data_IF_640240454910
#
_entry.id   IF_640240454910
#
_cell.length_a   1.000
_cell.length_b   1.000
_cell.length_c   1.000
_cell.angle_alpha   90.00
_cell.angle_beta   90.00
_cell.angle_gamma   90.00
#
_symmetry.space_group_name_H-M   'P 1'
#
loop_
_entity.id
_entity.type
_entity.pdbx_description
1 polymer ?
#
# COMPACT_ATOMS: atom_id res chain seq x y z
N UNK A 1 -15.19 -8.55 1.99
CA UNK A 1 -14.28 -8.18 1.88
C UNK A 1 -14.36 -9.37 0.42
N UNK A 2 -13.54 -9.08 -0.78
CA UNK A 2 -13.88 -10.14 -1.90
C UNK A 2 -12.29 -10.73 -1.75
N UNK A 3 -11.93 -11.34 -2.83
CA UNK A 3 -10.81 -11.98 -3.24
C UNK A 3 -9.66 -11.24 -3.54
N UNK A 4 -9.75 -10.21 -4.09
CA UNK A 4 -8.85 -9.21 -4.54
C UNK A 4 -8.32 -8.49 -3.42
N UNK A 5 -9.49 -7.86 -2.59
CA UNK A 5 -9.13 -7.28 -1.04
C UNK A 5 -8.20 -7.88 -0.55
N UNK A 6 -8.67 -9.69 -0.24
CA UNK A 6 -7.63 -10.17 0.87
C UNK A 6 -6.73 -10.46 -0.03
N UNK A 7 -6.72 -10.91 -1.26
CA UNK A 7 -5.14 -10.83 -1.83
C UNK A 7 -3.92 -9.55 -1.31
N UNK A 8 -4.37 -8.29 -1.74
CA UNK A 8 -3.71 -7.38 -1.48
C UNK A 8 -4.12 -7.13 -0.40
N UNK A 9 -4.48 -7.11 0.84
CA UNK A 9 -4.21 -7.03 2.59
C UNK A 9 -2.90 -8.18 3.01
N UNK A 10 -2.82 -9.08 2.05
CA UNK A 10 -1.74 -10.39 2.27
C UNK A 10 -0.76 -10.30 2.25
N UNK A 11 -0.92 -9.37 0.78
CA UNK A 11 0.33 -8.86 -0.43
C UNK A 11 1.32 -7.72 0.59
N UNK A 12 0.36 -6.94 1.38
CA UNK A 12 0.56 -5.78 1.68
C UNK A 12 1.17 -5.98 3.75
N UNK A 13 0.80 -7.59 3.77
CA UNK A 13 1.37 -7.55 5.33
C UNK A 13 2.64 -8.44 4.93
N UNK A 14 2.60 -8.95 4.16
CA UNK A 14 3.81 -9.72 3.69
C UNK A 14 5.28 -8.82 3.15
N UNK A 15 5.07 -7.79 2.44
CA UNK A 15 5.34 -6.47 2.49
C UNK A 15 6.14 -5.67 3.33
N UNK A 16 5.21 -5.19 4.29
CA UNK A 16 5.57 -4.03 5.39
C UNK A 16 6.14 -4.90 6.84
N UNK A 17 5.73 -6.32 6.50
CA UNK A 17 7.07 -6.80 8.03
C UNK A 17 8.60 -6.92 7.36
N UNK A 18 8.95 -6.51 6.01
CA UNK A 18 10.06 -6.74 5.37
C UNK A 18 10.81 -4.95 6.21
N UNK A 19 10.02 -4.20 6.41
CA UNK A 19 10.18 -2.97 6.31
C UNK A 19 10.15 -2.44 8.37
N UNK A 20 10.90 -2.96 9.34
CA UNK A 20 11.21 -2.40 10.27
C UNK A 20 11.18 -1.17 11.03
N UNK A 21 11.06 0.03 10.03
CA UNK A 21 10.77 1.55 9.86
C UNK A 21 9.34 1.69 10.57
N UNK A 22 8.41 0.90 9.83
CA UNK A 22 7.21 1.22 9.57
C UNK A 22 6.53 0.93 11.23
N UNK A 23 5.67 1.88 11.44
CA UNK A 23 4.74 1.98 12.97
C UNK A 23 3.91 0.59 12.32
N UNK A 24 3.47 -0.35 13.61
CA UNK A 24 2.19 -0.96 13.64
C UNK A 24 0.85 -0.40 13.35
N UNK A 25 0.02 -1.26 12.11
CA UNK A 25 -0.95 -0.66 11.95
C UNK A 25 -1.70 -1.53 10.88
N UNK A 26 -3.25 -1.72 11.21
CA UNK A 26 -3.70 -2.75 10.80
C UNK A 26 -5.26 -1.98 9.30
N UNK A 27 -5.33 -3.00 8.64
CA UNK A 27 -6.58 -2.83 7.56
C UNK A 27 -7.81 -2.81 8.24
N UNK A 28 -8.20 -1.78 8.40
CA UNK A 28 -9.74 -1.55 9.15
C UNK A 28 -10.95 -0.82 7.57
N UNK A 29 -12.03 -1.44 8.01
CA UNK A 29 -12.95 -1.52 7.06
C UNK A 29 -13.48 -0.12 6.84
N UNK A 30 -13.71 0.27 5.70
CA UNK A 30 -14.04 1.57 5.75
C UNK A 30 -15.84 1.55 5.01
N UNK A 31 -16.75 1.72 5.55
CA UNK A 31 -17.88 1.67 4.55
C UNK A 31 -18.37 3.65 4.44
N UNK A 32 -18.27 3.29 2.70
CA UNK A 32 -18.65 4.82 2.11
C UNK A 32 -19.71 4.38 1.85
N UNK A 33 -20.53 5.48 1.28
CA UNK A 33 -22.22 6.03 0.79
C UNK A 33 -21.77 5.12 -0.57
N UNK A 34 -21.07 5.21 -1.09
CA UNK A 34 -21.25 4.98 -2.94
C UNK A 34 -20.36 3.39 -2.64
N UNK A 35 -19.02 3.02 -1.89
CA UNK A 35 -18.25 2.25 -2.19
C UNK A 35 -17.40 1.63 -0.36
N UNK A 36 -17.29 0.76 -0.07
CA UNK A 36 -16.61 0.03 1.17
C UNK A 36 -15.29 -0.33 0.47
N UNK A 37 -14.19 0.05 1.62
CA UNK A 37 -12.57 -0.32 1.27
C UNK A 37 -11.90 -0.53 2.63
N UNK A 38 -11.13 -0.76 2.25
CA UNK A 38 -10.17 -1.20 3.61
C UNK A 38 -9.26 0.07 3.31
N UNK A 39 -8.80 0.54 4.96
CA UNK A 39 -7.56 1.51 5.04
C UNK A 39 -6.37 0.98 5.96
N UNK A 40 -5.10 1.37 5.83
CA UNK A 40 -4.48 0.98 6.60
C UNK A 40 -3.38 2.57 6.99
N UNK A 41 -2.54 2.69 7.79
CA UNK A 41 -1.93 4.09 7.99
C UNK A 41 -0.73 3.79 9.25
N UNK A 42 0.67 3.63 8.16
CA UNK A 42 1.42 3.47 8.63
C UNK A 42 2.32 4.68 9.16
N UNK A 43 3.19 4.91 10.36
CA UNK A 43 4.00 6.52 10.40
C UNK A 43 5.23 5.71 9.52
N UNK A 44 5.97 6.54 8.81
CA UNK A 44 7.52 6.13 8.06
C UNK A 44 8.45 7.48 8.98
N UNK A 45 9.06 7.05 9.73
CA UNK A 45 10.12 7.51 10.78
C UNK A 45 9.60 8.99 10.84
N UNK A 46 8.48 8.91 12.03
CA UNK A 46 8.31 9.70 13.10
C UNK A 46 7.74 11.17 12.25
N UNK A 47 7.47 11.01 11.06
CA UNK A 47 6.79 12.63 10.38
C UNK A 47 6.18 12.11 8.96
N UNK A 48 6.46 10.93 8.28
CA UNK A 48 5.52 10.86 6.82
C UNK A 48 4.13 9.56 7.72
N UNK A 49 3.34 10.00 6.81
CA UNK A 49 2.18 8.89 6.65
C UNK A 49 2.32 8.10 5.50
N UNK A 50 2.38 6.58 5.40
CA UNK A 50 1.58 6.07 4.42
C UNK A 50 0.60 5.85 4.26
N UNK A 51 -0.93 5.96 3.57
CA UNK A 51 -2.00 5.37 4.01
C UNK A 51 -2.29 4.73 2.81
N UNK A 52 -2.74 3.61 3.01
CA UNK A 52 -3.18 1.98 1.82
C UNK A 52 -4.44 2.10 1.92
N UNK A 53 -5.04 2.35 0.89
CA UNK A 53 -6.81 2.37 0.21
C UNK A 53 -6.55 1.05 -0.78
N UNK A 54 -7.42 -0.26 -0.36
CA UNK A 54 -8.18 -1.05 -1.20
C UNK A 54 -9.82 -1.35 -1.15
N UNK A 55 -9.85 -0.88 -2.27
CA UNK A 55 -11.51 -0.97 -3.32
C UNK A 55 -11.43 -2.43 -3.80
N UNK A 56 -12.69 -2.64 -4.33
CA UNK A 56 -13.05 -3.87 -4.58
C UNK A 56 -12.09 -4.14 -6.01
N UNK A 57 -12.02 -3.40 -6.97
CA UNK A 57 -10.77 -3.73 -8.20
C UNK A 57 -9.97 -2.62 -8.67
N UNK A 58 -9.58 -1.75 -6.97
CA UNK A 58 -8.34 -1.31 -7.60
C UNK A 58 -7.92 -0.93 -5.98
N UNK A 59 -6.52 -0.71 -6.08
CA UNK A 59 -5.54 -0.21 -5.13
C UNK A 59 -4.78 1.07 -5.46
N UNK A 60 -4.71 1.76 -3.74
CA UNK A 60 -3.79 2.80 -3.98
C UNK A 60 -2.76 3.02 -2.39
N UNK A 61 -1.93 4.43 -2.75
CA UNK A 61 -1.59 4.62 -1.25
C UNK A 61 -1.08 5.89 -1.75
N UNK A 62 -1.37 6.90 -0.34
CA UNK A 62 -1.20 8.08 -0.36
C UNK A 62 0.28 8.21 0.76
N UNK A 63 1.39 8.97 0.54
CA UNK A 63 2.64 9.61 1.47
C UNK A 63 2.51 10.96 1.35
N UNK A 64 2.98 11.11 2.48
CA UNK A 64 2.94 12.15 3.26
C UNK A 64 1.75 13.11 2.87
N UNK A 65 0.12 12.62 2.98
CA UNK A 65 -0.48 13.91 2.31
C UNK A 65 -0.75 14.32 0.97
N UNK A 66 -0.03 14.07 0.13
CA UNK A 66 0.54 14.78 -0.95
C UNK A 66 0.71 13.92 -2.13
N UNK A 67 1.29 12.84 -2.00
CA UNK A 67 1.90 12.44 -3.52
C UNK A 67 1.34 10.45 -3.50
N UNK A 68 0.12 10.59 -4.19
CA UNK A 68 -1.14 9.70 -4.60
C UNK A 68 -0.21 8.93 -5.47
N UNK A 69 -0.24 7.43 -5.41
CA UNK A 69 -0.55 6.68 -6.35
C UNK A 69 -1.58 5.90 -6.22
N UNK A 70 -2.42 5.22 -7.32
CA UNK A 70 -3.61 4.24 -7.71
C UNK A 70 -2.96 3.59 -8.67
N UNK A 71 -3.80 2.39 -8.69
CA UNK A 71 -3.58 1.26 -9.71
C UNK A 71 -4.89 0.51 -9.53
N UNK A 72 -5.96 1.30 -11.10
CA UNK A 72 -6.98 0.51 -11.38
C UNK A 72 -6.90 -0.67 -12.13
N UNK A 73 -8.16 -1.23 -12.60
CA UNK A 73 -8.25 -2.36 -13.15
C UNK A 73 -8.03 -1.94 -15.07
N UNK A 74 -8.49 -0.53 -14.85
CA UNK A 74 -7.97 -0.75 -16.73
C UNK A 74 -6.40 -0.42 -17.46
N UNK A 75 -5.14 -0.34 -16.33
CA UNK A 75 -4.22 -0.16 -16.21
C UNK A 75 -3.71 -1.53 -16.09
N UNK A 76 -4.52 -2.76 -16.39
CA UNK A 76 -3.69 -4.29 -15.82
C UNK A 76 -4.44 -5.16 -16.91
N UNK A 77 -4.15 -6.10 -16.81
CA UNK A 77 -4.44 -7.02 -17.91
C UNK A 77 -5.04 -8.17 -17.13
N UNK A 78 -5.00 -8.34 -15.67
CA UNK A 78 -5.47 -8.92 -14.36
C UNK A 78 -5.50 -8.59 -13.49
N UNK A 79 -6.61 -9.01 -12.72
CA UNK A 79 -6.51 -8.73 -10.96
C UNK A 79 -5.23 -8.90 -10.31
N UNK A 80 -4.51 -10.09 -10.51
CA UNK A 80 -2.93 -10.46 -9.70
C UNK A 80 -2.13 -9.45 -10.49
N UNK A 81 -2.27 -8.98 -11.68
CA UNK A 81 -0.74 -8.04 -12.09
C UNK A 81 -1.36 -6.71 -11.70
N UNK A 82 -2.54 -6.42 -11.29
CA UNK A 82 -2.59 -4.91 -10.63
C UNK A 82 -1.82 -5.02 -9.31
N UNK A 83 -2.48 -6.20 -8.64
CA UNK A 83 -1.89 -7.03 -6.93
C UNK A 83 -0.38 -6.61 -7.52
N UNK A 84 0.40 -7.12 -7.75
CA UNK A 84 2.01 -7.09 -8.50
C UNK A 84 2.43 -5.81 -8.32
N UNK A 85 1.79 -5.45 -9.23
CA UNK A 85 2.01 -3.62 -9.97
C UNK A 85 2.22 -2.42 -8.60
N UNK A 86 0.62 -3.01 -7.90
CA UNK A 86 0.69 -2.27 -6.79
C UNK A 86 1.78 -2.31 -5.44
N UNK A 87 1.92 -3.60 -5.28
CA UNK A 87 3.15 -4.26 -4.40
C UNK A 87 4.16 -3.17 -4.76
N UNK A 88 4.77 -3.45 -6.00
CA UNK A 88 5.92 -3.46 -6.85
C UNK A 88 5.95 -1.96 -6.30
N UNK A 89 5.05 -0.86 -6.63
CA UNK A 89 4.75 0.30 -6.63
C UNK A 89 5.07 1.02 -5.09
N UNK A 90 4.44 0.27 -3.76
CA UNK A 90 4.40 0.60 -2.62
C UNK A 90 5.77 0.15 -2.11
N UNK A 91 6.80 -1.23 -2.71
CA UNK A 91 7.93 -1.66 -2.19
C UNK A 91 8.99 -0.54 -2.71
N UNK A 92 8.70 0.07 -3.81
CA UNK A 92 9.66 1.23 -4.25
C UNK A 92 9.74 2.18 -3.62
N UNK A 93 8.29 2.94 -3.41
CA UNK A 93 8.71 4.20 -2.58
C UNK A 93 9.04 3.72 -1.25
N UNK A 94 8.46 2.44 -0.77
CA UNK A 94 9.35 2.28 0.97
C UNK A 94 10.97 2.42 0.85
N UNK A 95 11.60 1.50 -0.24
CA UNK A 95 13.23 1.67 -0.42
C UNK A 95 13.71 2.85 -1.15
N UNK A 96 13.33 4.17 -1.32
CA UNK A 96 13.25 5.42 -1.15
C UNK A 96 13.51 5.89 -0.02
N UNK A 97 12.60 5.34 0.89
CA UNK A 97 12.19 5.94 2.33
C UNK A 97 13.40 5.33 3.16
N UNK A 98 13.89 4.17 3.13
CA UNK A 98 15.34 3.37 3.46
C UNK A 98 16.00 4.47 3.94
N UNK A 99 16.86 4.31 5.13
CA UNK A 99 18.33 5.53 5.25
C UNK A 99 19.20 4.38 5.09
N UNK A 100 19.41 3.07 4.73
CA UNK A 100 19.98 2.06 4.08
C UNK A 100 20.61 2.11 3.16
N UNK A 101 20.27 3.36 2.26
CA UNK A 101 20.62 3.06 0.22
C UNK A 101 21.86 4.28 0.54
N UNK A 102 22.66 4.79 1.47
CA UNK A 102 23.85 5.77 1.09
C UNK A 102 24.54 5.02 1.76
N UNK A 103 25.29 3.55 1.95
CA UNK A 103 26.60 3.24 2.73
C UNK A 103 26.64 1.95 2.01
N UNK A 104 26.92 2.07 0.92
CA UNK A 104 28.09 1.00 0.34
C UNK A 104 28.97 1.18 -1.13
N UNK A 105 30.29 1.80 -1.00
CA UNK A 105 31.06 2.32 -1.93
C UNK A 105 30.87 3.13 -3.04
#
# INVERSE_FOLDING_TARGET
MNDFQTKCINQCKVLFAQYPFLGESNFEPIQGSKESYFKAEFSIQDRRLLEVFIYEDEAGFMVGGKEWTICEKPDYSSPDHLISGFIEKINKKLSEHNPRSLDTQ
#
